data_IF_371716596008
#
_entry.id   IF_371716596008
#
_cell.length_a   1.000
_cell.length_b   1.000
_cell.length_c   1.000
_cell.angle_alpha   90.00
_cell.angle_beta   90.00
_cell.angle_gamma   90.00
#
_symmetry.space_group_name_H-M   'P 1'
#
loop_
_entity.id
_entity.type
_entity.pdbx_description
1 polymer ?
#
# COMPACT_ATOMS: atom_id res chain seq x y z
N UNK A 1 -18.74 36.39 0.70
CA UNK A 1 -18.43 35.11 -0.16
C UNK A 1 -19.24 34.88 -1.10
N UNK A 2 -19.36 34.03 -2.18
CA UNK A 2 -19.91 33.66 -3.17
C UNK A 2 -21.06 32.80 -2.48
N UNK A 3 -22.42 33.06 -3.11
CA UNK A 3 -23.67 31.82 -2.50
C UNK A 3 -23.12 30.66 -2.98
N UNK A 4 -22.55 30.77 -3.61
CA UNK A 4 -22.02 28.89 -4.29
C UNK A 4 -21.53 28.25 -3.40
N UNK A 5 -19.78 28.99 -2.95
CA UNK A 5 -18.86 28.67 -2.03
C UNK A 5 -19.74 28.47 -0.46
N UNK A 6 -20.95 29.53 -0.64
CA UNK A 6 -21.19 29.04 1.05
C UNK A 6 -22.31 27.99 1.42
N UNK A 7 -22.65 27.69 0.19
CA UNK A 7 -23.76 26.18 -0.08
C UNK A 7 -22.80 24.76 -0.08
N UNK A 8 -21.86 25.39 -0.66
CA UNK A 8 -20.63 24.32 -0.92
C UNK A 8 -19.79 23.76 0.58
N UNK A 9 -19.17 24.97 1.39
CA UNK A 9 -18.90 24.47 2.93
C UNK A 9 -20.23 23.90 3.55
N UNK A 10 -21.35 24.92 3.49
CA UNK A 10 -22.26 24.51 4.37
C UNK A 10 -22.55 22.83 3.96
N UNK A 11 -22.42 22.09 2.94
CA UNK A 11 -23.04 20.78 2.23
C UNK A 11 -21.31 20.05 2.62
N UNK A 12 -20.36 20.48 2.64
CA UNK A 12 -19.55 19.58 3.36
C UNK A 12 -19.68 19.42 4.76
N UNK A 13 -19.64 20.22 5.36
CA UNK A 13 -19.89 20.60 7.43
C UNK A 13 -20.92 19.28 7.46
N UNK A 14 -21.70 19.61 6.51
CA UNK A 14 -23.19 18.09 7.10
C UNK A 14 -22.69 16.72 6.62
N UNK A 15 -21.69 16.84 5.76
CA UNK A 15 -21.71 15.77 5.35
C UNK A 15 -20.94 14.73 5.89
N UNK A 16 -19.68 15.69 6.67
CA UNK A 16 -18.39 14.90 7.60
C UNK A 16 -18.82 15.50 8.81
N UNK A 17 -20.21 16.00 9.48
CA UNK A 17 -20.52 16.50 10.62
C UNK A 17 -19.89 15.62 11.60
N UNK A 18 -20.03 14.18 11.49
CA UNK A 18 -19.54 13.27 12.58
C UNK A 18 -17.84 13.14 12.95
N UNK A 19 -17.22 13.45 11.60
CA UNK A 19 -15.95 13.75 11.92
C UNK A 19 -15.20 14.60 12.55
N UNK A 20 -15.53 15.89 11.84
CA UNK A 20 -15.49 17.09 12.07
C UNK A 20 -15.56 17.64 13.29
N UNK A 21 -17.09 17.31 14.27
CA UNK A 21 -17.68 16.95 15.22
C UNK A 21 -16.82 16.47 16.75
N UNK A 22 -16.13 15.41 16.27
CA UNK A 22 -15.29 14.61 17.23
C UNK A 22 -13.82 15.21 17.43
N UNK A 23 -13.12 15.75 16.24
CA UNK A 23 -12.42 16.37 16.78
C UNK A 23 -12.36 18.00 16.56
N UNK A 24 -13.18 19.05 16.70
CA UNK A 24 -13.76 19.85 17.06
C UNK A 24 -12.94 20.97 15.78
N UNK A 25 -12.88 20.31 14.54
CA UNK A 25 -12.44 21.01 13.50
C UNK A 25 -13.50 22.07 12.71
N UNK A 26 -13.43 22.83 12.45
CA UNK A 26 -13.87 23.51 11.46
C UNK A 26 -13.74 24.11 9.99
N UNK A 27 -14.69 23.80 9.14
CA UNK A 27 -14.52 24.37 7.71
C UNK A 27 -14.53 26.03 7.93
N UNK A 28 -13.46 26.38 7.33
CA UNK A 28 -13.28 27.93 6.80
C UNK A 28 -13.50 28.08 5.58
N UNK A 29 -12.84 27.37 4.81
CA UNK A 29 -13.35 27.57 3.00
C UNK A 29 -13.10 25.97 2.69
N UNK A 30 -13.44 25.62 1.22
CA UNK A 30 -13.59 24.39 0.71
C UNK A 30 -13.13 24.73 -0.75
N UNK A 31 -11.80 24.10 -1.19
CA UNK A 31 -11.84 23.87 -2.82
C UNK A 31 -11.73 22.40 -2.94
N UNK A 32 -12.55 22.73 -3.91
CA UNK A 32 -12.33 20.63 -4.80
C UNK A 32 -11.51 20.99 -6.23
N UNK A 33 -10.47 19.87 -6.29
CA UNK A 33 -10.05 19.99 -7.44
C UNK A 33 -10.10 18.47 -7.62
N UNK A 34 -10.10 18.35 -9.02
CA UNK A 34 -10.06 17.04 -9.55
C UNK A 34 -8.75 16.70 -10.29
N UNK A 35 -7.83 15.90 -9.90
CA UNK A 35 -6.89 15.71 -10.65
C UNK A 35 -6.90 15.15 -12.19
N UNK A 36 -7.78 14.53 -12.10
CA UNK A 36 -8.10 13.68 -13.71
C UNK A 36 -9.60 14.51 -14.36
N UNK A 37 -9.57 15.49 -14.87
CA UNK A 37 -10.98 16.12 -15.46
C UNK A 37 -11.75 16.39 -14.63
N UNK A 38 -13.30 15.88 -14.66
CA UNK A 38 -13.99 16.36 -13.69
C UNK A 38 -15.15 15.19 -13.27
N UNK A 39 -15.83 15.32 -12.23
CA UNK A 39 -16.95 13.77 -11.87
C UNK A 39 -17.37 13.65 -12.49
N UNK A 40 -17.53 12.10 -13.42
CA UNK A 40 -18.87 11.78 -13.81
C UNK A 40 -19.86 11.18 -13.10
N UNK A 41 -21.27 11.89 -13.27
CA UNK A 41 -22.29 11.25 -12.27
C UNK A 41 -21.97 10.28 -11.31
N UNK A 42 -21.93 10.23 -10.08
CA UNK A 42 -21.72 9.39 -8.73
C UNK A 42 -21.00 7.70 -8.92
N UNK A 43 -19.88 7.73 -9.61
CA UNK A 43 -19.23 6.32 -9.46
C UNK A 43 -19.23 5.83 -7.94
N UNK A 44 -19.02 6.53 -6.48
CA UNK A 44 -19.21 6.03 -5.41
C UNK A 44 -20.06 5.09 -4.44
N UNK A 45 -19.65 4.20 -4.86
CA UNK A 45 -21.25 2.60 -4.45
C UNK A 45 -21.33 2.97 -2.79
N UNK A 46 -20.55 4.36 -1.54
CA UNK A 46 -21.24 4.59 -0.87
C UNK A 46 -22.26 6.05 -0.82
N UNK A 47 -21.85 6.35 -2.23
CA UNK A 47 -22.71 7.93 -2.06
C UNK A 47 -22.00 8.87 -1.40
N UNK A 48 -22.37 9.92 -1.65
CA UNK A 48 -21.35 11.51 -1.55
C UNK A 48 -21.24 11.41 -0.22
N UNK A 49 -22.31 11.48 0.16
CA UNK A 49 -22.21 12.02 1.87
C UNK A 49 -21.32 11.01 2.81
N UNK A 50 -20.78 9.90 2.92
CA UNK A 50 -20.31 8.96 3.15
C UNK A 50 -18.97 8.99 2.54
N UNK A 51 -18.57 9.18 1.62
CA UNK A 51 -17.37 9.38 0.57
C UNK A 51 -16.48 10.71 0.88
N UNK A 52 -17.02 11.48 1.43
CA UNK A 52 -16.75 12.84 1.80
C UNK A 52 -16.56 12.57 3.39
N UNK A 53 -17.30 11.77 3.63
CA UNK A 53 -16.94 11.64 5.16
C UNK A 53 -15.40 10.82 5.43
N UNK A 54 -15.21 9.60 4.45
CA UNK A 54 -14.04 8.98 4.58
C UNK A 54 -12.94 9.16 4.09
N UNK A 55 -12.98 10.63 3.12
CA UNK A 55 -11.74 11.72 2.98
C UNK A 55 -11.62 13.02 4.14
N UNK A 56 -12.54 12.84 4.94
CA UNK A 56 -11.78 13.96 6.29
C UNK A 56 -11.85 12.26 7.30
N UNK A 57 -12.02 12.03 7.37
CA UNK A 57 -11.42 10.87 8.16
C UNK A 57 -9.96 10.80 7.81
N UNK A 58 -9.60 10.10 6.40
CA UNK A 58 -8.14 9.94 6.29
C UNK A 58 -7.45 11.76 6.59
N UNK A 59 -8.25 12.88 6.24
CA UNK A 59 -7.58 13.85 6.40
C UNK A 59 -7.34 14.91 7.36
N UNK A 60 -7.70 14.17 8.62
CA UNK A 60 -8.02 14.64 9.78
C UNK A 60 -7.23 13.70 10.68
N UNK A 61 -7.01 12.12 9.77
CA UNK A 61 -5.74 11.45 10.45
C UNK A 61 -4.76 12.19 10.31
N UNK A 62 -4.10 12.59 8.99
CA UNK A 62 -3.07 12.96 8.38
C UNK A 62 -2.83 14.85 9.45
N UNK A 63 -3.41 15.47 9.42
CA UNK A 63 -3.53 16.62 10.21
C UNK A 63 -2.98 16.43 11.73
N UNK A 64 -3.70 15.23 12.51
CA UNK A 64 -3.77 14.80 14.04
C UNK A 64 -2.77 14.08 13.96
N UNK A 65 -1.60 13.43 13.08
CA UNK A 65 -0.79 12.65 13.05
C UNK A 65 0.67 13.95 12.65
N UNK A 66 0.33 14.86 12.11
CA UNK A 66 1.15 16.48 12.15
C UNK A 66 1.28 17.13 13.25
N UNK A 67 0.23 17.22 13.49
CA UNK A 67 -0.11 18.42 14.79
C UNK A 67 0.39 17.74 16.52
N UNK A 68 0.15 16.58 16.81
CA UNK A 68 0.31 15.64 17.53
C UNK A 68 1.57 14.50 17.65
N UNK A 69 1.98 14.30 16.57
CA UNK A 69 3.03 13.07 16.23
C UNK A 69 4.27 13.55 16.09
N UNK A 70 4.89 14.64 16.78
CA UNK A 70 6.19 15.57 16.78
C UNK A 70 7.01 15.39 15.81
N UNK A 71 6.07 15.46 14.10
CA UNK A 71 6.54 15.90 13.08
C UNK A 71 8.04 16.39 13.24
N UNK A 72 8.58 16.00 12.49
CA UNK A 72 10.52 16.73 12.40
C UNK A 72 11.14 17.04 13.47
N UNK A 73 10.36 15.99 14.70
CA UNK A 73 11.31 16.38 15.92
C UNK A 73 12.47 15.26 16.00
N UNK A 74 12.67 14.20 14.88
CA UNK A 74 13.65 13.11 14.71
C UNK A 74 14.90 13.52 13.61
N UNK A 75 14.70 14.89 12.86
CA UNK A 75 15.54 15.64 12.39
C UNK A 75 16.99 15.88 13.23
N UNK A 76 18.09 15.13 12.79
CA UNK A 76 19.37 15.65 13.37
C UNK A 76 19.37 14.86 15.02
N UNK A 77 18.52 14.02 15.10
CA UNK A 77 18.55 13.26 16.75
C UNK A 77 18.81 11.97 16.42
N UNK A 78 19.45 11.15 17.43
CA UNK A 78 19.90 9.90 17.50
C UNK A 78 19.15 8.88 17.04
N UNK A 79 19.57 7.78 16.92
CA UNK A 79 18.45 6.16 15.79
C UNK A 79 17.22 6.02 17.44
N UNK A 80 17.71 6.16 18.74
CA UNK A 80 16.58 6.28 19.67
C UNK A 80 15.58 7.29 19.74
N UNK A 81 16.08 8.70 19.65
CA UNK A 81 14.86 9.70 19.63
C UNK A 81 14.05 9.67 17.99
N UNK A 82 14.56 8.85 16.87
CA UNK A 82 13.68 9.19 16.06
C UNK A 82 13.02 7.60 16.25
N UNK A 83 13.62 6.49 16.56
CA UNK A 83 12.45 5.32 17.14
C UNK A 83 11.41 6.06 18.13
N UNK A 84 11.73 6.65 18.69
CA UNK A 84 10.24 7.23 19.52
C UNK A 84 9.45 8.29 19.18
N UNK A 85 10.13 8.78 18.09
CA UNK A 85 9.63 9.85 17.28
C UNK A 85 8.50 9.28 16.59
N UNK A 86 8.63 7.92 15.86
CA UNK A 86 7.93 6.91 14.80
C UNK A 86 6.95 6.56 15.65
N UNK A 87 7.32 5.43 16.61
CA UNK A 87 5.72 5.24 17.55
C UNK A 87 4.81 6.41 18.34
N UNK A 88 5.53 7.28 18.73
CA UNK A 88 4.36 8.38 19.16
C UNK A 88 3.37 8.55 17.67
N UNK A 89 4.31 8.92 16.59
CA UNK A 89 3.60 9.47 15.50
C UNK A 89 2.39 8.39 15.05
N UNK A 90 2.29 7.05 15.32
CA UNK A 90 1.84 5.88 14.77
C UNK A 90 0.36 5.74 15.67
N UNK A 91 1.01 5.93 16.67
CA UNK A 91 0.15 5.75 18.10
C UNK A 91 -1.48 6.75 17.83
N UNK A 92 -0.50 7.98 17.59
CA UNK A 92 -1.47 9.67 16.83
C UNK A 92 -2.24 9.08 15.90
N UNK A 93 -1.49 8.62 14.73
CA UNK A 93 -2.14 8.13 13.55
C UNK A 93 -3.08 7.30 13.63
N UNK A 94 -3.17 5.87 14.36
CA UNK A 94 -4.45 4.90 14.41
C UNK A 94 -4.95 5.31 15.25
N UNK A 95 -4.65 5.77 16.30
CA UNK A 95 -6.32 7.26 17.54
C UNK A 95 -7.11 7.41 16.23
N UNK A 96 -6.38 8.92 15.79
CA UNK A 96 -7.28 9.60 14.77
C UNK A 96 -8.04 8.69 13.70
N UNK A 97 -7.55 8.03 13.64
CA UNK A 97 -7.97 7.02 12.15
C UNK A 97 -9.40 6.36 13.08
N UNK A 98 -9.28 5.65 14.12
CA UNK A 98 -10.11 4.93 14.94
C UNK A 98 -10.98 5.76 15.52
N UNK A 99 -11.35 6.87 16.12
CA UNK A 99 -12.12 7.69 16.14
C UNK A 99 -12.87 8.13 15.34
N UNK A 100 -12.08 8.74 14.26
CA UNK A 100 -12.82 8.46 12.90
C UNK A 100 -13.74 7.91 12.24
N UNK A 101 -13.25 6.70 12.29
CA UNK A 101 -14.31 5.54 11.74
C UNK A 101 -15.10 5.08 12.76
N UNK A 102 -15.48 5.29 13.97
CA UNK A 102 -16.16 5.00 15.04
C UNK A 102 -17.07 6.05 15.11
N UNK A 103 -16.69 7.73 14.91
CA UNK A 103 -18.15 8.40 14.61
C UNK A 103 -18.60 8.41 13.16
N UNK A 104 -17.96 8.06 12.30
CA UNK A 104 -18.68 7.68 10.99
C UNK A 104 -19.62 6.88 10.84
N UNK A 105 -19.01 5.80 11.90
CA UNK A 105 -20.14 4.33 11.95
C UNK A 105 -21.17 4.72 11.67
N UNK A 106 -21.72 5.70 12.91
CA UNK A 106 -23.21 6.79 13.01
C UNK A 106 -23.89 7.04 11.98
N UNK A 107 -22.92 6.96 10.86
CA UNK A 107 -23.89 7.09 9.63
C UNK A 107 -23.80 6.17 8.38
N UNK A 108 -23.33 5.17 8.52
CA UNK A 108 -23.40 3.83 8.23
C UNK A 108 -24.53 3.32 8.33
N UNK A 109 -25.49 2.69 6.60
CA UNK A 109 -26.49 2.14 6.85
C UNK A 109 -27.02 0.62 8.34
N UNK A 110 -28.26 0.77 8.87
CA UNK A 110 -28.16 0.40 10.06
C UNK A 110 -27.53 -1.60 9.72
N UNK A 111 -27.94 -1.99 8.75
CA UNK A 111 -26.88 -3.72 8.49
C UNK A 111 -25.62 -3.50 7.90
N UNK A 112 -24.72 -2.06 7.89
CA UNK A 112 -23.57 -2.04 7.26
C UNK A 112 -22.26 -2.27 8.37
N UNK A 113 -20.77 -2.51 8.08
CA UNK A 113 -20.20 -2.42 8.68
C UNK A 113 -18.66 -2.10 7.24
N UNK A 114 -18.04 -1.53 8.51
CA UNK A 114 -16.67 -1.42 7.92
C UNK A 114 -15.91 -2.46 8.28
N UNK A 115 -14.73 -3.15 7.89
CA UNK A 115 -13.94 -4.24 8.32
C UNK A 115 -12.31 -3.67 8.12
N UNK A 116 -11.71 -3.70 8.70
CA UNK A 116 -10.03 -3.45 8.54
C UNK A 116 -9.91 -4.95 8.24
N UNK A 117 -9.33 -4.83 6.40
CA UNK A 117 -9.35 -6.37 5.91
C UNK A 117 -7.69 -5.86 5.85
N UNK A 118 -6.68 -4.90 5.87
CA UNK A 118 -5.21 -4.90 5.98
C UNK A 118 -5.00 -3.34 6.60
N UNK A 119 -3.93 -3.71 7.03
CA UNK A 119 -3.49 -2.10 7.88
C UNK A 119 -2.87 -2.34 9.21
N UNK A 120 -2.15 -1.39 9.49
CA UNK A 120 -1.50 -0.85 10.73
C UNK A 120 -1.43 -2.04 11.79
N UNK A 121 -0.58 -2.68 12.71
CA UNK A 121 -1.11 -3.42 13.82
C UNK A 121 -2.43 -4.94 12.86
N UNK A 122 -2.58 -4.80 12.04
CA UNK A 122 -3.34 -6.27 11.49
C UNK A 122 -2.17 -7.47 10.64
N UNK A 123 -1.30 -6.92 10.10
CA UNK A 123 0.11 -7.79 9.89
C UNK A 123 0.71 -6.83 10.58
N UNK A 124 1.65 -8.43 11.11
CA UNK A 124 2.91 -8.16 12.10
C UNK A 124 4.09 -7.37 11.46
N UNK A 125 4.60 -6.18 11.38
CA UNK A 125 6.10 -5.35 11.10
C UNK A 125 7.13 -5.90 11.57
N UNK A 126 7.93 -5.87 10.18
CA UNK A 126 9.64 -6.49 10.87
C UNK A 126 10.39 -6.12 12.22
N UNK A 127 9.98 -7.30 12.85
CA UNK A 127 10.81 -7.76 14.49
C UNK A 127 9.25 -7.76 15.04
N UNK A 128 8.47 -7.86 14.90
CA UNK A 128 7.35 -7.34 15.99
C UNK A 128 6.71 -9.40 16.05
N UNK A 129 6.94 -10.05 16.92
CA UNK A 129 6.56 -11.23 17.63
C UNK A 129 4.63 -11.09 17.00
N UNK A 130 4.54 -12.38 16.66
CA UNK A 130 3.13 -12.78 16.28
C UNK A 130 2.06 -12.16 17.40
N UNK A 131 2.52 -12.24 18.49
CA UNK A 131 1.98 -11.64 20.27
C UNK A 131 1.82 -9.84 20.25
N UNK A 132 3.13 -9.40 19.34
CA UNK A 132 2.93 -7.94 19.58
C UNK A 132 2.59 -6.75 19.18
N UNK A 133 2.38 -7.32 17.79
CA UNK A 133 2.22 -7.00 16.45
C UNK A 133 0.75 -7.54 15.36
N UNK A 134 0.64 -8.49 15.96
CA UNK A 134 -0.53 -9.62 15.16
C UNK A 134 -1.62 -9.74 15.98
N UNK A 135 -1.90 -8.90 16.71
CA UNK A 135 -3.17 -8.77 17.68
C UNK A 135 -4.14 -7.96 17.06
N UNK A 136 -5.05 -7.91 16.06
CA UNK A 136 -5.69 -7.45 15.45
C UNK A 136 -7.25 -6.70 16.00
N UNK A 137 -6.68 -6.79 17.81
CA UNK A 137 -7.14 -6.16 18.65
C UNK A 137 -6.63 -5.03 18.79
N UNK A 138 -5.30 -4.45 19.06
CA UNK A 138 -4.36 -3.84 19.07
C UNK A 138 -4.16 -2.85 17.92
N UNK A 139 -4.06 -1.25 18.98
CA UNK A 139 -3.83 0.02 17.93
C UNK A 139 -5.16 0.66 17.64
N UNK A 140 -6.36 -0.19 16.62
CA UNK A 140 -7.81 0.49 15.99
C UNK A 140 -8.77 -0.71 16.32
N UNK A 141 -9.63 -0.62 15.91
CA UNK A 141 -10.96 -1.75 15.97
C UNK A 141 -10.80 -2.29 14.87
N UNK A 142 -11.07 -3.54 14.29
CA UNK A 142 -11.15 -4.26 13.05
C UNK A 142 -12.66 -4.14 12.46
N UNK A 143 -13.36 -3.90 13.15
CA UNK A 143 -14.94 -3.49 12.65
C UNK A 143 -15.84 -2.22 13.35
N UNK A 144 -15.77 -2.04 12.54
CA UNK A 144 -16.80 -0.35 12.76
C UNK A 144 -18.35 -0.13 12.07
N UNK A 145 -19.28 -0.27 13.12
CA UNK A 145 -20.36 -0.14 12.63
C UNK A 145 -21.48 0.19 14.07
N UNK A 146 -22.90 -0.38 13.22
CA UNK A 146 -23.56 -0.29 14.52
C UNK A 146 -23.25 -0.62 16.09
N UNK A 147 -24.02 -0.84 16.86
CA UNK A 147 -23.14 -1.72 18.14
C UNK A 147 -23.43 -3.04 18.11
N UNK A 148 -24.55 -3.66 17.83
CA UNK A 148 -24.89 -4.83 17.42
C UNK A 148 -24.41 -5.73 16.20
N UNK A 149 -24.21 -4.91 15.06
CA UNK A 149 -23.65 -5.50 13.78
C UNK A 149 -22.48 -5.55 14.20
N UNK A 150 -21.35 -4.43 15.25
CA UNK A 150 -20.11 -4.23 15.37
C UNK A 150 -20.04 -5.96 16.37
N UNK A 151 -20.23 -6.16 17.15
CA UNK A 151 -20.27 -7.06 17.81
C UNK A 151 -20.19 -8.90 17.27
N UNK A 152 -21.47 -8.81 16.82
CA UNK A 152 -21.78 -9.83 15.53
C UNK A 152 -20.57 -10.35 14.91
N UNK A 153 -20.54 -9.02 13.47
CA UNK A 153 -19.33 -9.39 13.16
C UNK A 153 -17.80 -9.81 13.74
N UNK A 154 -17.40 -9.13 14.88
CA UNK A 154 -16.79 -9.14 15.42
C UNK A 154 -16.19 -10.38 15.99
N UNK A 155 -17.44 -10.72 16.34
CA UNK A 155 -17.48 -12.33 16.60
C UNK A 155 -17.02 -13.47 15.52
N UNK A 156 -17.59 -13.53 14.71
CA UNK A 156 -17.59 -14.09 13.49
C UNK A 156 -15.82 -13.96 13.07
N UNK A 157 -15.27 -12.84 13.16
CA UNK A 157 -14.18 -13.04 12.05
C UNK A 157 -13.47 -13.65 13.80
N UNK A 158 -13.56 -13.49 14.84
CA UNK A 158 -12.59 -14.30 15.82
C UNK A 158 -12.75 -15.56 15.47
N UNK A 159 -14.18 -16.07 15.46
CA UNK A 159 -14.34 -17.43 15.10
C UNK A 159 -13.15 -17.90 13.84
N UNK A 160 -13.39 -16.88 12.88
CA UNK A 160 -12.82 -17.73 11.43
C UNK A 160 -10.66 -17.52 11.90
N UNK A 161 -10.47 -16.46 12.74
CA UNK A 161 -9.10 -16.98 13.27
C UNK A 161 -8.67 -17.65 14.03
N UNK A 162 -9.56 -18.07 15.00
CA UNK A 162 -9.43 -19.31 15.99
C UNK A 162 -9.64 -20.64 15.92
N UNK A 163 -11.04 -20.66 15.15
CA UNK A 163 -11.95 -22.22 15.25
C UNK A 163 -11.12 -22.49 13.29
N UNK A 164 -10.72 -24.05 13.49
CA UNK A 164 -9.69 -24.29 12.47
C UNK A 164 -11.29 -24.74 11.19
N UNK A 165 -12.72 -24.77 11.58
CA UNK A 165 -13.63 -25.70 11.25
C UNK A 165 -14.71 -24.49 10.85
N UNK A 166 -13.73 -23.08 11.31
CA UNK A 166 -14.94 -22.04 10.75
C UNK A 166 -14.28 -21.01 9.68
N UNK A 167 -14.12 -21.42 8.32
CA UNK A 167 -13.67 -20.59 7.62
C UNK A 167 -14.29 -19.79 6.86
N UNK A 168 -13.65 -18.87 5.85
CA UNK A 168 -14.24 -17.80 5.15
C UNK A 168 -15.67 -17.99 4.38
N UNK A 169 -16.19 -19.05 4.41
CA UNK A 169 -17.44 -19.26 3.37
C UNK A 169 -18.39 -19.49 4.54
N UNK A 170 -18.20 -20.13 5.96
CA UNK A 170 -19.44 -20.02 6.68
C UNK A 170 -19.41 -18.77 7.50
N UNK A 171 -18.05 -17.79 7.71
CA UNK A 171 -17.93 -16.72 7.50
C UNK A 171 -19.16 -16.18 7.02
N UNK A 172 -18.83 -15.58 5.73
CA UNK A 172 -19.84 -15.02 4.83
C UNK A 172 -21.40 -15.73 4.67
N UNK A 173 -21.55 -16.97 4.75
CA UNK A 173 -22.83 -17.72 4.72
C UNK A 173 -23.71 -16.70 6.11
N UNK A 174 -23.05 -16.66 7.28
CA UNK A 174 -23.49 -16.13 8.45
C UNK A 174 -23.92 -14.65 8.67
N UNK A 175 -23.28 -14.07 7.91
CA UNK A 175 -22.85 -12.27 7.35
C UNK A 175 -24.33 -12.12 6.29
N UNK A 176 -24.44 -13.34 5.10
CA UNK A 176 -25.07 -13.26 4.37
C UNK A 176 -26.97 -13.79 5.05
N UNK A 177 -27.44 -14.42 6.10
CA UNK A 177 -28.12 -15.16 6.62
C UNK A 177 -28.33 -13.69 7.46
N UNK A 178 -28.05 -13.32 8.42
CA UNK A 178 -27.86 -12.11 8.90
C UNK A 178 -28.57 -10.55 8.03
N UNK A 179 -28.24 -10.65 6.61
CA UNK A 179 -28.45 -9.39 5.96
C UNK A 179 -27.61 -8.45 5.97
N UNK A 180 -26.13 -8.77 6.64
CA UNK A 180 -25.22 -7.47 7.08
C UNK A 180 -24.50 -7.36 5.85
N UNK A 181 -23.99 -6.09 5.25
CA UNK A 181 -22.85 -5.95 4.28
C UNK A 181 -21.89 -5.46 5.01
N UNK A 182 -20.61 -5.99 4.70
CA UNK A 182 -19.58 -5.28 5.00
C UNK A 182 -18.88 -4.95 3.70
N UNK A 183 -17.86 -3.44 4.21
CA UNK A 183 -16.91 -2.50 3.17
C UNK A 183 -16.01 -3.36 3.58
N UNK A 184 -14.86 -3.40 2.63
CA UNK A 184 -13.45 -3.89 3.29
C UNK A 184 -12.57 -2.43 3.24
N UNK A 185 -11.97 -1.89 4.21
CA UNK A 185 -11.04 -1.28 4.10
C UNK A 185 -9.13 -2.07 4.55
N UNK A 186 -8.48 -1.29 3.45
CA UNK A 186 -7.16 -1.20 3.46
C UNK A 186 -6.29 0.43 4.05
N UNK A 187 -5.54 0.24 5.03
CA UNK A 187 -5.57 1.30 5.61
C UNK A 187 -3.83 1.67 6.11
N UNK A 188 -3.15 2.36 6.16
CA UNK A 188 -1.94 2.34 6.19
C UNK A 188 -1.98 4.33 6.67
N UNK A 189 -1.83 4.44 8.42
CA UNK A 189 -2.27 5.33 8.71
C UNK A 189 -1.07 6.47 8.93
N UNK A 190 0.17 5.77 8.48
CA UNK A 190 1.12 6.26 8.43
C UNK A 190 2.39 5.78 7.43
N UNK A 191 2.13 6.16 6.32
CA UNK A 191 3.17 5.71 5.20
C UNK A 191 4.40 5.53 5.83
N UNK A 192 5.02 6.76 5.51
CA UNK A 192 6.40 6.67 5.89
C UNK A 192 6.84 7.54 7.30
N UNK A 193 7.06 6.66 8.43
CA UNK A 193 7.43 7.34 9.60
C UNK A 193 8.83 7.75 9.77
N UNK A 194 9.81 7.14 9.15
CA UNK A 194 11.21 8.06 8.55
C UNK A 194 10.84 9.27 8.31
N UNK A 195 10.51 9.60 7.05
CA UNK A 195 10.31 11.09 6.23
C UNK A 195 9.40 12.02 7.04
N UNK A 196 8.75 11.03 8.10
CA UNK A 196 7.52 12.25 9.06
C UNK A 196 8.52 12.36 10.38
N UNK A 197 9.49 11.68 10.78
CA UNK A 197 10.30 11.90 12.01
C UNK A 197 11.40 13.44 11.35
N UNK A 198 11.90 13.04 10.32
CA UNK A 198 12.46 14.09 9.64
C UNK A 198 12.14 15.23 9.23
N UNK A 199 11.25 15.04 9.62
CA UNK A 199 9.99 16.54 9.16
C UNK A 199 9.84 16.80 7.40
N UNK A 200 9.90 15.27 6.45
CA UNK A 200 9.98 15.60 5.17
C UNK A 200 8.75 16.15 4.54
N UNK A 201 8.47 16.99 3.92
CA UNK A 201 7.19 18.02 2.83
C UNK A 201 7.02 17.08 1.59
N UNK A 202 7.33 16.18 1.67
CA UNK A 202 6.47 15.00 0.38
C UNK A 202 6.60 13.57 0.66
N UNK A 203 5.82 12.94 -0.12
CA UNK A 203 4.90 11.71 0.17
C UNK A 203 3.64 11.32 0.58
N UNK A 204 2.66 10.62 0.37
CA UNK A 204 1.60 10.51 1.32
C UNK A 204 1.44 10.38 2.88
N UNK A 205 0.70 11.10 3.63
CA UNK A 205 0.96 11.03 5.22
C UNK A 205 0.14 9.32 5.82
N UNK A 206 -1.01 9.69 5.21
CA UNK A 206 -2.24 8.41 5.32
C UNK A 206 -3.10 8.37 3.90
N UNK A 207 -3.27 6.76 4.03
CA UNK A 207 -3.54 6.40 3.00
C UNK A 207 -4.89 5.30 3.51
N UNK A 208 -6.21 5.23 2.70
CA UNK A 208 -7.23 4.57 2.86
C UNK A 208 -7.89 4.56 1.98
N UNK A 209 -7.90 3.01 1.57
CA UNK A 209 -9.14 2.26 0.41
C UNK A 209 -10.02 1.36 0.79
N UNK A 210 -11.22 1.77 0.30
CA UNK A 210 -12.12 1.60 0.06
C UNK A 210 -12.89 0.35 -0.80
N UNK A 211 -13.46 -1.38 -0.23
CA UNK A 211 -13.57 -2.09 -0.88
C UNK A 211 -15.36 -2.19 -0.83
N UNK A 212 -15.70 -2.75 -2.04
CA UNK A 212 -17.38 -2.83 -1.65
C UNK A 212 -17.64 -4.47 -1.22
N UNK A 213 -16.44 -5.06 -0.52
CA UNK A 213 -16.35 -6.23 0.15
C UNK A 213 -15.24 -6.46 0.65
N UNK A 214 -15.22 -7.22 2.10
CA UNK A 214 -13.40 -7.50 2.95
C UNK A 214 -12.70 -8.23 2.00
N UNK A 215 -11.39 -7.81 1.99
CA UNK A 215 -10.02 -8.33 0.94
C UNK A 215 -9.91 -9.63 1.93
N UNK A 216 -10.13 -10.97 1.23
CA UNK A 216 -9.32 -12.22 1.61
C UNK A 216 -8.11 -12.80 1.95
N UNK A 217 -7.54 -12.44 2.74
CA UNK A 217 -5.97 -12.30 3.21
C UNK A 217 -6.23 -14.28 3.78
N UNK A 218 -6.12 -14.78 3.68
CA UNK A 218 -5.97 -16.44 4.02
C UNK A 218 -5.03 -16.91 5.08
N UNK A 219 -3.77 -16.09 5.01
CA UNK A 219 -2.41 -16.49 5.95
C UNK A 219 -2.15 -15.34 5.76
N UNK A 220 -1.60 -14.78 7.43
CA UNK A 220 -0.38 -13.62 7.68
C UNK A 220 0.67 -14.04 7.32
N UNK A 221 1.28 -13.09 6.47
CA UNK A 221 2.86 -13.24 6.16
C UNK A 221 3.78 -12.53 6.45
N UNK A 222 4.24 -12.21 7.24
CA UNK A 222 5.51 -10.69 7.74
C UNK A 222 6.69 -11.04 6.90
N UNK A 223 6.99 -10.21 6.20
CA UNK A 223 8.25 -10.20 5.56
C UNK A 223 7.87 -8.86 4.41
N UNK A 224 8.67 -9.21 3.52
CA UNK A 224 8.60 -8.56 2.33
C UNK A 224 8.51 -9.46 0.81
N UNK A 225 7.90 -8.61 0.04
CA UNK A 225 7.15 -9.09 -1.46
C UNK A 225 8.23 -8.55 -2.50
N UNK A 226 8.91 -9.41 -3.34
CA UNK A 226 9.34 -8.07 -4.75
C UNK A 226 8.10 -8.06 -5.32
N UNK A 227 7.91 -7.12 -6.18
CA UNK A 227 6.97 -6.17 -6.49
C UNK A 227 7.31 -5.84 -7.46
N UNK A 228 6.47 -6.33 -9.14
CA UNK A 228 6.62 -5.46 -10.19
C UNK A 228 5.06 -4.94 -10.67
N UNK A 229 5.14 -3.75 -10.70
CA UNK A 229 3.98 -3.11 -11.08
C UNK A 229 4.10 -2.52 -12.34
N UNK A 230 3.33 -3.19 -13.30
CA UNK A 230 3.15 -2.49 -14.82
C UNK A 230 1.79 -2.02 -15.10
N UNK A 231 1.30 -1.46 -16.17
CA UNK A 231 0.35 -0.84 -17.43
C UNK A 231 -0.09 -2.49 -17.61
N UNK A 232 -1.50 -2.38 -17.32
CA UNK A 232 -2.36 -3.73 -18.23
C UNK A 232 -1.65 -3.63 -19.77
N UNK A 233 -1.40 -2.40 -20.56
CA UNK A 233 -0.88 -2.74 -22.08
C UNK A 233 -0.04 -3.29 -22.14
N UNK A 234 0.91 -3.38 -21.31
CA UNK A 234 2.17 -3.63 -21.37
C UNK A 234 2.07 -4.98 -20.79
N UNK A 235 1.43 -5.60 -19.82
CA UNK A 235 0.99 -7.07 -19.33
C UNK A 235 0.30 -7.75 -20.84
N UNK A 236 -0.62 -7.46 -21.30
CA UNK A 236 -1.20 -7.86 -22.67
C UNK A 236 -0.36 -8.01 -23.85
N UNK A 237 0.17 -7.00 -23.73
CA UNK A 237 1.80 -7.12 -24.80
C UNK A 237 2.22 -8.40 -24.85
N UNK A 238 3.01 -8.62 -23.43
CA UNK A 238 3.41 -9.84 -23.31
C UNK A 238 2.61 -11.13 -23.31
N UNK A 239 1.45 -11.20 -23.14
CA UNK A 239 0.67 -12.35 -23.59
C UNK A 239 0.27 -12.80 -24.89
N UNK A 240 0.71 -11.71 -25.71
CA UNK A 240 0.14 -12.00 -27.02
C UNK A 240 1.52 -12.37 -27.50
N UNK A 241 2.58 -12.80 -27.01
CA UNK A 241 3.70 -13.37 -27.22
C UNK A 241 4.01 -14.33 -26.44
N UNK A 242 3.06 -15.28 -25.28
CA UNK A 242 2.94 -16.24 -24.53
C UNK A 242 3.94 -15.80 -23.72
N UNK A 243 4.16 -14.80 -22.85
CA UNK A 243 4.99 -14.08 -22.07
C UNK A 243 4.59 -14.09 -20.87
N UNK A 244 4.58 -15.01 -19.89
CA UNK A 244 3.98 -14.50 -18.32
C UNK A 244 4.74 -13.29 -17.94
N UNK A 245 3.95 -12.21 -17.79
CA UNK A 245 4.97 -10.96 -16.96
C UNK A 245 4.51 -10.59 -15.62
N UNK A 246 5.75 -11.08 -14.93
CA UNK A 246 5.54 -11.03 -13.14
C UNK A 246 6.90 -11.14 -13.01
N UNK A 247 7.16 -11.16 -11.57
CA UNK A 247 8.26 -10.56 -10.73
C UNK A 247 9.74 -11.38 -11.40
N UNK A 248 9.77 -12.27 -11.81
CA UNK A 248 11.04 -13.40 -12.43
C UNK A 248 11.06 -13.34 -13.49
N UNK A 249 10.24 -12.78 -14.33
CA UNK A 249 10.23 -12.37 -16.24
C UNK A 249 11.72 -11.35 -16.30
N UNK A 250 12.76 -12.15 -16.92
CA UNK A 250 13.88 -11.08 -17.24
C UNK A 250 13.11 -10.17 -17.81
N UNK A 251 13.96 -8.69 -17.33
CA UNK A 251 13.76 -7.21 -18.01
C UNK A 251 13.46 -6.53 -19.18
N UNK A 252 14.65 -8.40 -19.75
CA UNK A 252 14.78 -7.63 -21.56
C UNK A 252 13.41 -8.36 -22.15
N UNK A 253 12.98 -9.16 -21.63
CA UNK A 253 11.43 -9.12 -22.28
C UNK A 253 9.73 -7.97 -21.97
N UNK A 254 10.35 -7.64 -20.79
CA UNK A 254 9.18 -6.72 -20.60
C UNK A 254 9.31 -5.08 -21.08
N UNK A 255 10.63 -4.86 -21.29
CA UNK A 255 11.05 -4.03 -22.10
C UNK A 255 10.88 -4.36 -23.57
N UNK A 256 10.91 -5.49 -24.36
CA UNK A 256 10.40 -5.81 -25.71
C UNK A 256 8.67 -5.69 -25.50
N UNK A 257 7.96 -6.03 -24.20
CA UNK A 257 6.05 -5.60 -24.07
C UNK A 257 6.36 -4.85 -23.86
N UNK A 258 6.97 -3.41 -22.97
CA UNK A 258 6.66 -1.93 -23.55
C UNK A 258 6.51 -1.68 -24.51
N UNK A 259 7.63 -1.86 -25.57
CA UNK A 259 7.79 -1.39 -26.75
C UNK A 259 6.81 -2.16 -27.62
N UNK A 260 6.52 -3.22 -27.74
CA UNK A 260 5.48 -3.51 -28.46
C UNK A 260 3.88 -2.96 -28.14
N UNK A 261 3.96 -2.43 -26.26
CA UNK A 261 2.39 -1.59 -26.05
C UNK A 261 2.67 -0.22 -26.29
N UNK A 262 3.88 0.84 -26.51
CA UNK A 262 3.53 1.75 -26.86
C UNK A 262 5.56 1.93 -27.71
N UNK A 263 4.20 1.59 -29.29
CA UNK A 263 5.22 2.44 -30.20
C UNK A 263 5.89 3.53 -30.84
N UNK A 264 7.66 2.91 -30.40
CA UNK A 264 8.54 4.02 -30.85
C UNK A 264 9.40 4.53 -29.71
N UNK A 265 8.81 3.93 -28.28
CA UNK A 265 9.66 4.37 -26.86
C UNK A 265 10.71 3.76 -27.04
N UNK A 266 11.54 4.77 -26.54
CA UNK A 266 13.15 4.41 -26.24
C UNK A 266 13.29 3.71 -25.22
N UNK A 267 14.43 2.99 -24.57
CA UNK A 267 14.71 2.50 -23.26
C UNK A 267 14.81 3.75 -22.69
N UNK A 268 15.43 4.62 -22.64
CA UNK A 268 16.02 5.73 -21.79
C UNK A 268 14.46 6.52 -21.93
N UNK A 269 13.26 6.20 -22.44
CA UNK A 269 12.09 7.36 -22.50
C UNK A 269 11.31 6.09 -21.04
N UNK A 270 11.95 4.99 -20.72
CA UNK A 270 11.49 4.37 -19.43
C UNK A 270 11.94 4.57 -18.24
N UNK A 271 11.20 4.58 -17.24
CA UNK A 271 11.75 5.04 -16.09
C UNK A 271 11.41 4.18 -14.78
N UNK A 272 12.14 3.58 -14.18
CA UNK A 272 11.88 2.89 -12.80
C UNK A 272 12.36 2.91 -11.79
N UNK A 273 11.38 3.69 -11.08
CA UNK A 273 11.07 3.78 -9.55
C UNK A 273 11.43 2.33 -9.04
N UNK A 274 12.35 2.28 -7.92
CA UNK A 274 12.86 1.50 -7.34
C UNK A 274 13.40 1.86 -5.79
N UNK A 275 13.44 1.03 -4.71
CA UNK A 275 14.20 1.62 -3.44
C UNK A 275 15.81 1.33 -3.89
N UNK A 276 16.28 2.57 -3.04
CA UNK A 276 18.15 2.75 -3.55
C UNK A 276 18.35 3.31 -2.00
N UNK A 277 20.14 3.17 -1.70
CA UNK A 277 20.92 3.64 -1.09
C UNK A 277 21.53 2.43 -0.77
N UNK A 278 22.45 2.64 -0.11
CA UNK A 278 23.57 1.71 0.49
C UNK A 278 22.95 -0.06 1.37
N UNK A 279 21.82 0.11 2.28
CA UNK A 279 21.70 -0.46 2.60
C UNK A 279 20.84 -1.90 1.56
N UNK A 280 20.40 -0.87 0.47
CA UNK A 280 20.04 -1.88 -0.65
C UNK A 280 20.66 -2.52 -1.40
N UNK A 281 21.18 -2.35 -1.42
CA UNK A 281 22.66 -2.29 -2.53
C UNK A 281 23.09 -3.57 -3.04
N UNK A 282 23.17 -4.46 -1.50
CA UNK A 282 23.90 -6.08 -1.67
C UNK A 282 22.36 -6.98 -2.22
N UNK A 283 21.29 -5.88 -2.55
CA UNK A 283 19.90 -6.97 -2.64
C UNK A 283 19.08 -6.65 -4.20
N UNK A 284 19.23 -5.27 -4.17
CA UNK A 284 18.66 -4.97 -5.63
C UNK A 284 19.86 -4.56 -6.97
N UNK A 285 20.95 -4.35 -6.48
CA UNK A 285 21.70 -3.94 -7.32
C UNK A 285 21.63 -4.64 -8.19
N UNK A 286 21.56 -5.90 -8.39
CA UNK A 286 21.48 -7.11 -9.72
C UNK A 286 19.96 -6.82 -10.82
N UNK A 287 19.19 -5.99 -10.27
CA UNK A 287 18.10 -6.00 -10.44
C UNK A 287 18.14 -4.22 -11.37
N UNK A 288 19.14 -3.51 -10.41
CA UNK A 288 19.40 -2.29 -11.17
C UNK A 288 20.19 -2.16 -12.25
N UNK A 289 21.32 -3.42 -12.14
CA UNK A 289 21.72 -3.62 -13.55
C UNK A 289 20.94 -3.96 -14.71
N UNK A 290 20.29 -4.93 -14.13
CA UNK A 290 19.76 -5.36 -15.15
C UNK A 290 18.82 -4.35 -16.31
N UNK A 291 18.08 -3.01 -15.71
CA UNK A 291 17.51 -2.16 -16.08
C UNK A 291 18.70 -1.54 -16.78
N UNK A 292 19.42 -0.96 -16.33
CA UNK A 292 20.40 0.19 -17.08
C UNK A 292 21.25 -0.42 -18.29
N UNK A 293 21.66 -2.21 -18.21
CA UNK A 293 21.98 -2.55 -19.15
C UNK A 293 21.35 -2.60 -20.64
N UNK A 294 19.90 -2.72 -20.24
CA UNK A 294 18.93 -2.42 -21.14
C UNK A 294 19.21 -0.68 -21.83
N UNK A 295 19.53 0.23 -21.12
CA UNK A 295 19.46 1.68 -21.54
C UNK A 295 18.09 2.16 -20.60
N UNK A 296 17.82 1.58 -19.91
CA UNK A 296 16.38 2.44 -19.00
C UNK A 296 16.60 3.06 -17.93
N UNK A 297 16.04 4.02 -17.84
CA UNK A 297 16.28 4.97 -16.73
C UNK A 297 16.25 4.28 -15.39
N UNK A 298 17.11 4.10 -14.61
CA UNK A 298 16.70 3.96 -12.50
C UNK A 298 16.05 4.81 -11.95
N UNK A 299 15.15 5.49 -11.42
CA UNK A 299 14.79 7.13 -10.82
C UNK A 299 15.65 7.13 -9.76
N UNK A 300 16.33 8.26 -9.73
CA UNK A 300 17.51 8.68 -8.61
C UNK A 300 16.46 9.63 -7.64
N UNK A 301 17.19 9.80 -6.63
CA UNK A 301 16.54 10.62 -5.61
C UNK A 301 16.48 12.21 -6.08
N UNK A 302 15.29 12.83 -5.64
CA UNK A 302 15.28 14.37 -6.42
C UNK A 302 14.78 14.33 -7.64
N UNK A 303 14.60 13.08 -8.49
CA UNK A 303 14.30 13.39 -9.89
C UNK A 303 12.54 13.65 -9.72
N UNK A 304 12.13 14.52 -11.15
CA UNK A 304 11.24 15.23 -11.05
C UNK A 304 9.90 13.77 -11.91
N UNK A 305 9.10 13.23 -10.55
CA UNK A 305 7.85 12.68 -11.05
C UNK A 305 7.33 13.18 -11.97
N UNK A 306 6.14 11.69 -12.82
CA UNK A 306 5.13 12.49 -14.00
C UNK A 306 4.26 13.18 -12.79
N UNK A 307 3.96 13.63 -11.77
CA UNK A 307 3.40 14.21 -11.00
C UNK A 307 3.77 15.94 -10.95
N UNK A 308 4.57 16.04 -11.30
CA UNK A 308 5.31 17.34 -10.60
C UNK A 308 6.23 17.41 -9.37
N UNK A 309 6.07 16.54 -8.39
CA UNK A 309 6.19 15.92 -7.02
C UNK A 309 7.70 15.42 -7.66
N UNK A 310 8.94 14.99 -6.50
CA UNK A 310 10.19 14.33 -6.30
C UNK A 310 10.27 13.57 -6.07
N UNK A 311 11.00 12.32 -6.67
CA UNK A 311 11.37 11.04 -6.01
C UNK A 311 12.04 11.34 -4.51
N UNK A 312 11.87 9.99 -3.85
CA UNK A 312 12.56 9.75 -2.47
C UNK A 312 12.59 8.13 -3.06
N UNK A 313 13.64 7.79 -2.92
CA UNK A 313 14.12 6.10 -3.20
C UNK A 313 14.44 5.41 -2.16
N UNK A 314 14.42 5.90 -0.64
CA UNK A 314 14.44 5.57 0.88
C UNK A 314 13.73 4.77 1.23
N UNK A 315 12.22 4.66 0.38
CA UNK A 315 11.13 4.06 1.15
C UNK A 315 9.90 4.41 0.47
N UNK A 316 8.49 3.84 0.01
CA UNK A 316 7.67 4.35 -0.43
C UNK A 316 6.89 3.37 -1.53
N UNK A 317 5.36 2.99 -1.50
CA UNK A 317 5.32 2.35 -1.57
C UNK A 317 3.43 2.23 -2.87
N UNK A 318 2.71 3.43 -2.42
CA UNK A 318 1.49 3.87 -2.96
C UNK A 318 1.90 5.43 -3.73
N UNK A 319 2.89 6.07 -3.16
CA UNK A 319 3.21 7.67 -4.23
C UNK A 319 4.05 6.86 -5.76
N UNK A 320 4.43 6.38 -5.75
CA UNK A 320 4.74 5.51 -6.83
C UNK A 320 3.93 4.75 -7.82
N UNK A 321 2.98 3.79 -7.31
CA UNK A 321 2.45 3.40 -8.01
C UNK A 321 1.17 3.86 -8.52
N UNK A 322 0.86 4.52 -7.96
CA UNK A 322 -0.37 5.30 -8.54
C UNK A 322 0.12 6.61 -9.67
N UNK A 323 1.82 6.39 -9.78
CA UNK A 323 2.12 7.01 -11.01
C UNK A 323 2.57 6.31 -11.97
N UNK A 324 2.14 5.05 -11.69
CA UNK A 324 2.96 3.96 -12.72
C UNK A 324 1.77 4.33 -14.21
N UNK A 325 2.69 3.96 -15.20
CA UNK A 325 1.50 4.34 -16.61
C UNK A 325 2.15 5.32 -17.80
N UNK A 326 2.22 5.45 -19.14
CA UNK A 326 2.77 6.50 -19.94
C UNK A 326 2.20 7.96 -19.31
N UNK A 327 2.97 8.92 -19.81
CA UNK A 327 3.16 10.29 -19.69
C UNK A 327 3.67 10.70 -20.65
N UNK A 328 2.89 12.51 -20.88
CA UNK A 328 3.53 13.04 -22.22
C UNK A 328 4.60 13.82 -21.32
N UNK A 329 6.15 13.73 -22.03
CA UNK A 329 7.55 14.12 -20.88
C UNK A 329 7.31 16.06 -21.84
N UNK A 330 8.16 16.74 -20.96
CA UNK A 330 8.18 18.44 -21.84
C UNK A 330 8.59 18.32 -22.96
N UNK A 331 9.35 17.44 -23.75
CA UNK A 331 9.72 17.35 -25.14
C UNK A 331 8.23 16.87 -26.55
N UNK A 332 7.30 16.40 -25.28
CA UNK A 332 5.90 16.07 -26.28
C UNK A 332 5.79 14.65 -26.58
N UNK A 333 6.86 13.70 -26.00
CA UNK A 333 7.37 12.49 -26.03
C UNK A 333 6.67 12.18 -25.10
N UNK A 334 6.14 10.35 -25.71
CA UNK A 334 5.27 9.54 -24.36
C UNK A 334 6.89 8.69 -23.72
N UNK A 335 6.82 9.14 -22.50
CA UNK A 335 7.46 8.27 -21.56
C UNK A 335 6.72 6.91 -20.96
N UNK A 336 7.32 6.27 -20.23
CA UNK A 336 6.23 5.77 -19.50
C UNK A 336 7.31 5.53 -18.07
N UNK A 337 6.44 5.28 -17.05
CA UNK A 337 6.55 5.60 -15.49
C UNK A 337 6.26 4.05 -15.11
N UNK A 338 7.30 3.00 -14.41
CA UNK A 338 6.96 1.75 -13.61
C UNK A 338 7.71 1.61 -12.06
N UNK A 339 7.12 1.00 -11.49
CA UNK A 339 7.63 0.49 -9.72
C UNK A 339 8.33 -1.21 -10.12
N UNK A 340 9.38 -0.66 -9.36
CA UNK A 340 10.13 -2.58 -9.70
C UNK A 340 11.13 -2.24 -8.06
N UNK A 341 10.44 -3.26 -7.80
CA UNK A 341 11.99 -3.55 -6.43
C UNK A 341 11.14 -4.26 -5.21
N UNK A 342 10.82 -3.94 -4.34
CA UNK A 342 10.27 -4.54 -2.98
C UNK A 342 9.64 -3.97 -2.16
N UNK A 343 8.67 -4.16 -1.33
CA UNK A 343 8.18 -3.57 0.14
C UNK A 343 7.81 -4.57 0.76
N UNK A 344 7.24 -3.76 2.36
CA UNK A 344 6.82 -4.80 3.20
C UNK A 344 5.35 -5.67 2.78
N UNK A 345 5.18 -6.55 3.13
CA UNK A 345 3.95 -7.54 2.56
C UNK A 345 2.68 -7.22 2.45
N UNK A 346 2.40 -6.18 3.60
CA UNK A 346 1.25 -5.28 3.73
C UNK A 346 0.94 -4.06 2.67
N UNK A 347 2.11 -3.63 2.58
CA UNK A 347 2.18 -2.46 1.77
C UNK A 347 2.09 -2.62 0.37
N UNK A 348 3.27 -3.57 0.26
CA UNK A 348 2.83 -4.51 -1.17
C UNK A 348 1.27 -4.74 -1.28
N UNK A 349 0.66 -5.58 -0.99
CA UNK A 349 -0.64 -5.80 -1.14
C UNK A 349 -1.59 -5.21 -0.97
N UNK A 350 -1.80 -4.16 0.01
CA UNK A 350 -2.55 -3.19 -0.50
C UNK A 350 -2.43 -2.25 -1.44
N UNK A 351 -1.14 -1.82 -2.16
CA UNK A 351 -1.15 -1.36 -3.51
C UNK A 351 -1.38 -1.86 -4.50
N UNK A 352 -1.01 -3.19 -4.56
CA UNK A 352 -1.32 -4.37 -5.59
C UNK A 352 -3.35 -3.90 -5.59
N UNK A 353 -3.50 -4.13 -4.64
CA UNK A 353 -5.08 -3.55 -4.44
C UNK A 353 -6.03 -2.70 -5.21
N UNK A 354 -5.29 -1.69 -5.66
CA UNK A 354 -5.80 -0.02 -6.49
C UNK A 354 -5.08 -0.84 -8.21
N UNK A 355 -4.99 -1.82 -8.28
CA UNK A 355 -4.78 -2.44 -9.84
C UNK A 355 -5.89 -1.89 -10.94
N UNK A 356 -6.81 -2.89 -10.19
CA UNK A 356 -8.22 -2.54 -11.14
C UNK A 356 -8.71 -1.15 -11.91
N UNK A 357 -8.55 -0.15 -10.72
CA UNK A 357 -8.67 1.05 -10.70
C UNK A 357 -7.63 2.12 -11.46
N UNK A 358 -6.76 1.52 -11.48
CA UNK A 358 -5.84 2.42 -11.59
C UNK A 358 -5.46 1.77 -13.26
N UNK A 359 -5.83 1.27 -13.49
CA UNK A 359 -5.48 -0.57 -15.13
C UNK A 359 -4.37 -0.72 -14.68
N UNK A 360 -3.72 -1.29 -14.11
CA UNK A 360 -2.47 -1.87 -13.52
C UNK A 360 -2.14 -3.11 -13.35
N UNK A 361 -1.30 -3.76 -13.51
CA UNK A 361 -1.42 -5.21 -13.05
C UNK A 361 0.51 -5.51 -12.03
N UNK A 362 0.03 -5.95 -10.84
CA UNK A 362 0.96 -6.10 -9.53
C UNK A 362 1.21 -7.64 -9.62
N UNK A 363 2.81 -8.12 -10.13
CA UNK A 363 3.02 -9.08 -9.93
C UNK A 363 4.08 -9.22 -8.25
N UNK A 364 3.55 -10.20 -7.37
CA UNK A 364 4.26 -10.52 -6.03
C UNK A 364 4.78 -11.33 -6.25
N UNK A 365 6.48 -11.60 -5.52
CA UNK A 365 6.91 -12.12 -5.03
C UNK A 365 7.52 -12.39 -3.84
N UNK A 366 7.38 -13.41 -2.95
CA UNK A 366 7.44 -13.73 -1.57
C UNK A 366 8.96 -13.71 -1.17
N UNK A 367 9.82 -13.23 -0.28
CA UNK A 367 10.96 -13.12 -0.28
C UNK A 367 11.16 -14.16 1.30
N UNK A 368 12.04 -13.95 1.49
CA UNK A 368 13.02 -14.59 2.86
C UNK A 368 12.27 -13.45 4.09
N UNK A 369 12.26 -13.78 5.58
CA UNK A 369 12.08 -12.41 5.89
C UNK A 369 13.53 -12.38 6.90
N UNK A 370 14.68 -13.15 6.62
CA UNK A 370 16.00 -12.46 6.64
C UNK A 370 16.56 -11.97 6.10
N UNK A 371 16.10 -11.52 4.91
CA UNK A 371 17.13 -10.09 3.96
C UNK A 371 18.07 -10.27 3.72
N UNK A 372 19.12 -11.80 3.40
CA UNK A 372 20.25 -11.92 3.63
C UNK A 372 21.12 -11.59 1.91
N UNK A 373 20.73 -11.98 1.12
CA UNK A 373 20.86 -12.88 -0.20
C UNK A 373 20.48 -11.60 -1.42
N UNK A 374 20.92 -11.75 -2.62
CA UNK A 374 20.28 -10.81 -3.40
C UNK A 374 19.24 -11.34 -4.27
N UNK A 375 18.02 -10.51 -4.77
CA UNK A 375 16.76 -10.95 -5.21
C UNK A 375 16.77 -11.61 -6.03
N UNK A 376 17.73 -11.24 -7.23
CA UNK A 376 17.81 -12.55 -7.82
C UNK A 376 17.68 -14.08 -7.48
N UNK A 377 18.22 -14.35 -6.04
CA UNK A 377 18.53 -16.01 -5.80
C UNK A 377 17.29 -16.24 -4.91
N UNK A 378 17.26 -15.33 -3.77
CA UNK A 378 15.85 -15.16 -2.91
C UNK A 378 14.16 -15.46 -3.96
N UNK A 379 14.26 -14.96 -4.90
CA UNK A 379 13.00 -15.22 -5.53
C UNK A 379 12.32 -16.68 -5.40
N UNK A 380 13.26 -17.75 -5.70
CA UNK A 380 13.23 -18.73 -5.94
C UNK A 380 13.29 -19.45 -4.62
N UNK A 381 13.38 -19.43 -3.68
CA UNK A 381 13.57 -19.47 -2.03
C UNK A 381 12.07 -20.49 -1.90
N UNK A 382 10.50 -19.21 -2.56
CA UNK A 382 9.39 -19.82 -2.14
C UNK A 382 8.64 -20.69 -2.80
N UNK A 383 9.49 -21.37 -4.34
CA UNK A 383 9.34 -22.90 -4.89
C UNK A 383 9.74 -23.80 -4.81
N UNK A 384 10.72 -24.23 -3.48
CA UNK A 384 11.33 -24.97 -3.05
C UNK A 384 10.26 -25.88 -2.46
N UNK A 385 10.14 -27.24 -2.50
CA UNK A 385 9.10 -28.49 -2.11
C UNK A 385 10.10 -28.20 -1.19
N UNK A 386 8.68 -28.11 0.22
CA UNK A 386 9.70 -28.38 1.50
C UNK A 386 9.75 -29.67 2.03
N UNK A 387 8.81 -30.39 1.58
CA UNK A 387 9.34 -32.23 1.62
C UNK A 387 10.04 -33.10 0.69
N UNK A 388 10.91 -31.92 -0.15
CA UNK A 388 11.68 -32.87 -1.21
C UNK A 388 12.73 -33.48 -0.45
N UNK A 389 13.35 -34.49 -0.62
CA UNK A 389 14.83 -34.82 -0.40
C UNK A 389 15.79 -34.05 -0.31
N UNK A 390 16.17 -33.30 -1.65
CA UNK A 390 16.91 -32.40 -1.98
C UNK A 390 16.68 -30.60 -1.21
N UNK A 391 15.70 -30.30 -0.80
CA UNK A 391 15.61 -29.24 -0.37
C UNK A 391 16.51 -28.56 -0.12
N UNK A 392 17.05 -29.05 1.28
CA UNK A 392 18.60 -28.65 2.46
C UNK A 392 19.46 -27.60 1.19
N UNK A 393 19.32 -28.87 0.90
CA UNK A 393 20.76 -28.45 -0.68
C UNK A 393 20.15 -27.60 -1.62
N UNK A 394 19.03 -27.15 -2.14
CA UNK A 394 18.64 -26.57 -3.05
C UNK A 394 18.68 -24.96 -2.34
N UNK A 395 17.86 -24.99 -0.95
CA UNK A 395 17.98 -23.72 -0.26
C UNK A 395 19.61 -23.65 0.05
N UNK A 396 20.45 -24.20 0.46
CA UNK A 396 21.87 -23.93 0.76
C UNK A 396 22.19 -23.24 -0.51
N UNK A 397 22.41 -23.71 -2.05
CA UNK A 397 22.49 -23.48 -3.03
C UNK A 397 22.04 -22.02 -3.24
N UNK A 398 20.73 -21.68 -2.95
CA UNK A 398 20.31 -20.09 -3.04
C UNK A 398 20.44 -19.33 -1.95
N UNK A 399 21.09 -19.62 -1.08
CA UNK A 399 21.25 -19.00 0.09
C UNK A 399 22.63 -18.63 0.42
N UNK A 400 23.64 -19.53 0.18
CA UNK A 400 24.92 -19.27 -0.10
C UNK A 400 25.50 -18.14 -0.24
N UNK A 401 26.70 -17.26 0.54
CA UNK A 401 27.20 -16.13 0.40
C UNK A 401 27.84 -15.65 -1.39
N UNK A 402 27.34 -14.77 -2.01
CA UNK A 402 28.14 -15.08 -3.08
C UNK A 402 29.60 -14.87 -3.17
N UNK A 403 30.76 -15.70 -3.41
CA UNK A 403 31.89 -15.97 -3.30
C UNK A 403 32.16 -16.98 -2.16
N UNK A 404 31.35 -17.29 -1.09
CA UNK A 404 32.19 -18.63 -0.30
C UNK A 404 32.40 -19.38 -1.44
N UNK A 405 34.25 -19.59 -1.19
CA UNK A 405 34.34 -21.03 -1.74
C UNK A 405 33.99 -21.91 -0.56
N UNK A 406 33.48 -23.17 -0.44
CA UNK A 406 33.06 -24.01 -0.03
C UNK A 406 34.43 -24.63 1.23
N UNK A 407 33.91 -24.57 2.33
CA UNK A 407 34.62 -25.04 3.16
C UNK A 407 33.31 -26.29 4.38
N UNK A 408 33.41 -27.25 3.72
CA UNK A 408 32.56 -28.38 4.69
C UNK A 408 32.92 -28.93 6.26
N UNK A 409 32.34 -28.62 6.67
CA UNK A 409 31.58 -29.30 8.14
C UNK A 409 30.71 -29.65 8.42
#
# INVERSE_FOLDING_TARGET
MNPDRRDLIAQWAFDTRSVLGRFHVWLDDVEVDWLEGSPESEVSFVGSGLEKALMVSTAVTALGTRLYGRYGEGKGADKATVNRVKKDADAISAYAMSESLWYLSRNLPENHAIMVSLGEGLMPKAGETPEMGANPLLGFGRVYARAEVAKFVHRRALEMINRPNYGWEQFWKDIETEGITIWGVAVDTLENTSRFAKGATTGPMCVLHLFDQPLRVSLPYEGYTGSLCLPNAVVRAAERRSVLANFHTPRALILSAIQDAYPGIQPNEVHVYTLQGPSRETRLNGLWSEWRDLGVHVVEEGWELPSGGHAFTESGTYAPTVLVGPYEAQDGRTHLFLTDGYAASAEAIQAASLDPILGLTTSLCVFSSRFDVPQERERYVMQLDPDGSDFASKLGDLLAPAGGTGTSA
#
